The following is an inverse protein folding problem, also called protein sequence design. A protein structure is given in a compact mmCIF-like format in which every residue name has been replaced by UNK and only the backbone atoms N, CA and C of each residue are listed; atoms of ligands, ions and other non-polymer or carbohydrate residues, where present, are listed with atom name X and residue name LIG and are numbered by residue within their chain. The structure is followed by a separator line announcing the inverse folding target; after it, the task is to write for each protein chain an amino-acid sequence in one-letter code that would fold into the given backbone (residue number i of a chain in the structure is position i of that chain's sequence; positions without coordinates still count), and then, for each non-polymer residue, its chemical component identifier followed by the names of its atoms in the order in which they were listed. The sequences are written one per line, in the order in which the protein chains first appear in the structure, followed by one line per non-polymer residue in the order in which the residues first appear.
data_IF_164075944419
#
_entry.id   IF_164075944419
#
_cell.length_a   1.000
_cell.length_b   1.000
_cell.length_c   1.000
_cell.angle_alpha   90.00
_cell.angle_beta   90.00
_cell.angle_gamma   90.00
#
_symmetry.space_group_name_H-M   'P 1'
#
loop_
_entity.id
_entity.type
_entity.pdbx_description
1 polymer ?
#
# COMPACT_ATOMS: atom_id res chain seq x y z
N UNK A 1 -15.43 32.11 11.65
CA UNK A 1 -15.34 30.88 12.20
C UNK A 1 -14.39 30.21 10.96
N UNK A 2 -13.29 29.55 11.65
CA UNK A 2 -12.10 29.50 10.59
C UNK A 2 -12.42 27.93 10.19
N UNK A 3 -12.47 27.15 9.18
CA UNK A 3 -13.19 26.12 8.87
C UNK A 3 -11.76 25.71 9.01
N UNK A 4 -11.43 24.39 9.29
CA UNK A 4 -9.94 23.59 9.53
C UNK A 4 -9.87 23.43 7.80
N UNK A 5 -8.90 23.67 7.57
CA UNK A 5 -8.03 23.50 5.87
C UNK A 5 -8.57 21.74 5.67
N UNK A 6 -9.44 21.72 4.65
CA UNK A 6 -9.84 20.46 4.11
C UNK A 6 -8.19 20.04 3.92
N UNK A 7 -7.69 18.73 4.60
CA UNK A 7 -6.63 17.98 4.44
C UNK A 7 -6.43 17.79 3.17
N UNK A 8 -5.77 17.99 2.11
CA UNK A 8 -6.22 17.45 0.71
C UNK A 8 -5.80 16.39 0.94
N UNK A 9 -6.53 15.29 -0.22
CA UNK A 9 -6.15 14.11 -0.16
C UNK A 9 -5.31 14.05 -1.39
N UNK A 10 -4.14 13.08 -0.67
CA UNK A 10 -2.93 12.95 -2.17
C UNK A 10 -3.35 12.34 -2.62
N UNK A 11 -3.69 11.83 -4.05
CA UNK A 11 -4.23 10.81 -5.30
C UNK A 11 -5.28 10.43 -5.25
N UNK A 12 -6.28 11.16 -4.81
CA UNK A 12 -8.01 10.35 -4.50
C UNK A 12 -8.45 9.80 -5.56
N UNK A 13 -8.60 10.14 -6.73
CA UNK A 13 -9.14 9.69 -7.75
C UNK A 13 -8.26 8.27 -7.59
N UNK A 14 -7.04 7.72 -7.91
CA UNK A 14 -6.18 6.31 -8.00
C UNK A 14 -6.33 5.68 -6.43
N UNK A 15 -6.24 6.56 -5.62
CA UNK A 15 -6.21 6.29 -4.23
C UNK A 15 -7.76 5.11 -4.17
N UNK A 16 -8.45 5.85 -4.44
CA UNK A 16 -10.19 5.70 -4.58
C UNK A 16 -10.04 4.09 -5.18
N UNK A 17 -9.77 4.26 -6.47
CA UNK A 17 -9.80 3.32 -7.21
C UNK A 17 -9.27 1.86 -6.87
N UNK A 18 -7.30 1.73 -6.30
CA UNK A 18 -6.87 0.96 -5.63
C UNK A 18 -7.73 0.23 -4.50
N UNK A 19 -8.98 1.09 -3.56
CA UNK A 19 -9.36 0.11 -2.46
C UNK A 19 -10.55 0.26 -2.94
N UNK A 20 -11.25 0.30 -4.20
CA UNK A 20 -12.05 -0.51 -4.73
C UNK A 20 -11.41 -2.04 -5.42
N UNK A 21 -10.71 -1.57 -6.11
CA UNK A 21 -9.98 -2.98 -6.38
C UNK A 21 -9.96 -4.00 -5.35
N UNK A 22 -9.22 -3.48 -3.93
CA UNK A 22 -8.50 -4.40 -2.37
C UNK A 22 -9.94 -5.15 -2.05
N UNK A 23 -11.44 -4.21 -2.39
CA UNK A 23 -12.20 -4.98 -1.64
C UNK A 23 -13.11 -5.96 -2.35
N UNK A 24 -13.06 -5.78 -4.20
CA UNK A 24 -13.34 -6.39 -4.80
C UNK A 24 -12.60 -8.05 -4.91
N UNK A 25 -11.26 -7.61 -5.14
CA UNK A 25 -10.37 -8.97 -4.38
C UNK A 25 -10.89 -9.87 -3.27
N UNK A 26 -11.22 -9.33 -2.32
CA UNK A 26 -11.86 -10.14 -0.90
C UNK A 26 -13.17 -10.44 -1.42
N UNK A 27 -13.99 -10.50 -2.05
CA UNK A 27 -15.25 -10.57 -2.30
C UNK A 27 -14.68 -11.47 -3.48
N UNK A 28 -14.38 -11.55 -4.49
CA UNK A 28 -14.47 -12.19 -4.95
C UNK A 28 -13.88 -13.87 -5.17
N UNK A 29 -12.97 -13.86 -3.93
CA UNK A 29 -11.71 -14.46 -3.36
C UNK A 29 -12.39 -15.36 -2.17
N UNK A 30 -12.45 -16.86 -2.74
CA UNK A 30 -13.07 -17.51 -1.32
C UNK A 30 -12.30 -17.57 -0.45
N UNK A 31 -12.94 -17.77 1.19
CA UNK A 31 -12.03 -17.33 2.47
C UNK A 31 -11.09 -18.62 2.70
N UNK A 32 -10.01 -18.39 3.46
CA UNK A 32 -9.07 -18.90 4.20
C UNK A 32 -7.52 -19.35 2.76
N UNK A 33 -7.29 -18.34 1.93
CA UNK A 33 -6.23 -18.38 1.03
C UNK A 33 -5.25 -17.52 1.91
N UNK A 34 -3.83 -17.92 1.44
CA UNK A 34 -2.90 -17.58 1.67
C UNK A 34 -2.60 -16.25 1.35
N UNK A 35 -1.63 -14.72 1.84
CA UNK A 35 -0.94 -14.09 1.44
C UNK A 35 -0.92 -13.78 -0.22
N UNK A 36 0.04 -14.74 -0.99
CA UNK A 36 0.95 -14.68 -2.05
C UNK A 36 -0.87 -14.72 -3.00
N UNK A 37 -2.07 -15.43 -2.85
CA UNK A 37 -3.14 -15.76 -3.60
C UNK A 37 -4.22 -14.00 -3.93
N UNK A 38 -4.03 -13.60 -2.21
CA UNK A 38 -4.54 -12.18 -2.54
C UNK A 38 -3.90 -11.04 -3.03
N UNK A 39 -2.74 -11.42 -3.17
CA UNK A 39 -1.68 -10.45 -4.26
C UNK A 39 -2.32 -10.94 -5.17
N UNK A 40 -2.32 -11.95 -6.01
CA UNK A 40 -2.30 -12.45 -7.12
C UNK A 40 -3.44 -11.80 -7.83
N UNK A 41 -4.73 -11.67 -6.72
CA UNK A 41 -6.08 -11.38 -7.25
C UNK A 41 -6.00 -10.31 -7.33
N UNK A 42 -5.38 -9.53 -6.58
CA UNK A 42 -4.96 -7.90 -7.18
C UNK A 42 -4.48 -7.33 -7.95
N UNK A 43 -3.53 -8.18 -8.36
CA UNK A 43 -2.76 -7.89 -9.88
C UNK A 43 -3.37 -8.01 -10.89
N UNK A 44 -4.49 -8.86 -10.75
CA UNK A 44 -5.23 -9.34 -11.95
C UNK A 44 -6.23 -8.20 -12.06
N UNK A 45 -6.81 -7.51 -10.92
CA UNK A 45 -8.05 -6.68 -11.13
C UNK A 45 -7.21 -5.22 -11.39
N UNK A 46 -6.15 -5.11 -10.44
CA UNK A 46 -4.95 -3.45 -11.28
C UNK A 46 -5.00 -3.58 -12.82
N UNK A 47 -4.45 -4.93 -13.13
CA UNK A 47 -4.36 -5.11 -14.46
C UNK A 47 -5.65 -4.84 -15.27
N UNK A 48 -7.23 -5.74 -15.07
CA UNK A 48 -8.41 -5.37 -15.53
C UNK A 48 -8.54 -3.94 -15.75
N UNK A 49 -8.10 -2.81 -14.71
CA UNK A 49 -8.82 -1.68 -14.27
C UNK A 49 -7.31 -0.85 -15.58
N UNK A 50 -6.75 -1.31 -16.31
CA UNK A 50 -5.86 -0.73 -16.80
C UNK A 50 -5.07 -0.31 -16.00
N UNK A 51 -4.87 -0.10 -14.68
CA UNK A 51 -3.75 0.43 -13.79
C UNK A 51 -2.58 -0.34 -14.17
N UNK A 52 -0.78 1.01 -14.27
CA UNK A 52 0.01 0.19 -14.26
C UNK A 52 0.35 0.01 -12.80
N UNK A 53 1.50 -1.05 -12.91
CA UNK A 53 2.01 -1.52 -11.50
C UNK A 53 3.43 -1.88 -12.00
N UNK A 54 4.05 -2.17 -10.59
CA UNK A 54 5.01 -3.27 -10.65
C UNK A 54 5.01 -3.76 -8.83
N UNK A 55 5.01 -5.33 -9.59
CA UNK A 55 5.11 -5.87 -8.25
C UNK A 55 6.64 -6.08 -7.30
N UNK A 56 6.45 -6.37 -6.13
CA UNK A 56 7.51 -6.86 -5.47
C UNK A 56 8.57 -5.43 -5.01
N UNK A 57 7.68 -4.32 -4.78
CA UNK A 57 9.01 -2.91 -5.33
C UNK A 57 10.25 -3.06 -3.87
N UNK A 58 11.07 -3.19 -4.32
CA UNK A 58 12.15 -3.68 -3.53
C UNK A 58 12.42 -2.12 -2.64
N UNK A 59 12.98 -2.08 -1.19
CA UNK A 59 13.13 -1.56 -0.58
C UNK A 59 14.35 -1.71 0.15
N UNK A 60 15.83 -0.82 0.02
CA UNK A 60 16.84 -1.21 0.28
C UNK A 60 17.20 -1.22 1.59
N UNK A 61 17.85 -1.55 2.64
CA UNK A 61 18.09 -1.53 4.05
C UNK A 61 19.51 -0.92 3.95
N UNK A 62 19.80 0.10 4.46
CA UNK A 62 21.07 0.38 4.31
C UNK A 62 21.32 0.68 6.50
N UNK A 63 22.90 0.44 6.68
CA UNK A 63 23.50 0.98 7.79
C UNK A 63 24.74 1.78 7.41
N UNK A 64 24.58 3.19 7.99
CA UNK A 64 25.59 3.91 7.33
C UNK A 64 25.62 3.65 5.23
N UNK A 65 26.27 3.70 4.55
CA UNK A 65 26.74 3.59 2.73
C UNK A 65 26.57 1.80 3.27
N UNK A 66 26.59 1.15 3.98
CA UNK A 66 26.65 -0.09 3.20
C UNK A 66 24.99 -0.39 3.35
N UNK A 67 24.75 -1.21 2.43
CA UNK A 67 23.51 -2.42 2.21
C UNK A 67 23.70 -3.87 3.06
N UNK A 68 22.74 -4.07 3.60
CA UNK A 68 22.39 -4.99 4.65
C UNK A 68 21.11 -5.68 4.19
N UNK A 69 20.70 -5.59 3.36
CA UNK A 69 19.55 -6.38 2.91
C UNK A 69 18.55 -5.95 1.98
N UNK A 70 17.33 -6.25 1.56
CA UNK A 70 16.64 -5.77 1.21
C UNK A 70 14.88 -6.34 1.45
N UNK A 71 13.85 -6.02 1.46
CA UNK A 71 12.47 -5.93 1.66
C UNK A 71 11.34 -5.82 0.39
N UNK A 72 10.42 -6.13 0.36
CA UNK A 72 9.74 -5.78 -0.99
C UNK A 72 8.75 -5.69 -0.73
N UNK A 73 7.76 -4.47 -1.14
CA UNK A 73 6.25 -3.86 -0.85
C UNK A 73 5.59 -4.86 -1.89
N UNK A 74 4.33 -4.97 -1.77
CA UNK A 74 3.72 -5.70 -2.66
C UNK A 74 3.41 -5.15 -4.20
N UNK A 75 2.91 -3.72 -3.77
CA UNK A 75 3.11 -3.22 -5.46
C UNK A 75 3.22 -1.79 -5.30
N UNK A 76 3.80 -1.36 -6.60
CA UNK A 76 3.59 0.21 -6.65
C UNK A 76 3.02 0.23 -8.13
N UNK A 77 1.60 0.91 -7.91
CA UNK A 77 0.44 1.75 -8.59
C UNK A 77 0.98 2.90 -9.36
N UNK A 78 1.12 3.21 -10.66
CA UNK A 78 1.57 4.66 -11.59
C UNK A 78 2.30 5.13 -10.81
N UNK A 79 3.36 4.58 -10.90
CA UNK A 79 4.77 5.28 -9.78
C UNK A 79 4.05 6.25 -8.99
N UNK A 80 2.75 6.19 -8.43
CA UNK A 80 2.60 7.13 -7.52
C UNK A 80 2.28 6.81 -6.42
N UNK A 81 1.20 5.79 -6.12
CA UNK A 81 1.08 4.76 -4.69
C UNK A 81 1.66 3.55 -4.41
N UNK A 82 2.34 3.56 -3.50
CA UNK A 82 3.11 2.25 -3.07
C UNK A 82 1.42 1.26 -2.37
N UNK A 83 1.61 -0.07 -2.46
CA UNK A 83 0.51 -0.92 -1.53
C UNK A 83 0.76 -2.31 -0.85
N UNK A 84 0.85 -2.38 0.05
CA UNK A 84 0.90 -3.44 0.92
C UNK A 84 -0.24 -4.10 1.30
N UNK A 85 -0.36 -5.83 1.60
CA UNK A 85 -1.55 -6.56 1.74
C UNK A 85 -0.89 -7.57 2.93
N UNK A 86 -1.95 -7.48 4.03
CA UNK A 86 -1.74 -8.61 5.17
C UNK A 86 -2.92 -8.85 5.25
N UNK A 87 -2.62 -10.79 4.95
CA UNK A 87 -3.50 -11.45 5.82
C UNK A 87 -3.50 -11.95 7.39
N UNK A 88 -4.80 -11.73 8.00
CA UNK A 88 -5.08 -11.82 8.94
C UNK A 88 -5.43 -11.11 10.09
N UNK A 89 -5.64 -11.44 11.67
CA UNK A 89 -6.59 -10.33 12.32
C UNK A 89 -6.02 -9.00 12.96
N UNK A 90 -4.20 -8.73 12.44
CA UNK A 90 -3.32 -7.95 13.30
C UNK A 90 -2.53 -7.43 11.98
N UNK A 91 -2.27 -6.03 12.58
CA UNK A 91 -1.36 -5.37 11.79
C UNK A 91 -0.36 -4.80 12.54
N UNK A 92 1.06 -5.19 12.60
CA UNK A 92 1.99 -4.37 13.19
C UNK A 92 2.93 -3.52 12.72
N UNK A 93 3.43 -2.55 13.99
CA UNK A 93 3.95 -0.97 13.63
C UNK A 93 5.16 -1.72 12.42
N UNK A 94 5.78 -2.27 12.19
CA UNK A 94 6.90 -2.85 11.67
C UNK A 94 6.26 -2.79 9.78
N UNK A 95 4.53 -3.01 9.72
CA UNK A 95 4.32 -3.05 8.55
C UNK A 95 4.03 -1.18 7.80
N UNK A 96 3.33 -0.68 8.81
CA UNK A 96 3.22 0.91 8.56
C UNK A 96 5.08 1.32 8.19
N UNK A 97 6.21 0.88 9.13
CA UNK A 97 7.72 1.41 8.88
C UNK A 97 8.03 0.89 7.78
N UNK A 98 7.53 0.06 7.16
CA UNK A 98 7.86 -0.47 5.71
C UNK A 98 7.50 0.50 5.27
N UNK A 99 6.17 0.67 4.71
CA UNK A 99 5.55 1.67 3.48
C UNK A 99 6.13 2.98 3.83
N UNK A 100 6.65 3.65 5.49
CA UNK A 100 7.35 4.86 5.28
C UNK A 100 8.34 4.99 4.88
N UNK A 101 9.30 3.97 4.91
CA UNK A 101 10.71 3.88 4.62
C UNK A 101 11.00 3.95 3.10
N UNK A 102 9.94 3.20 2.24
CA UNK A 102 9.96 3.42 0.80
C UNK A 102 9.55 4.54 0.44
N UNK A 103 8.39 5.63 0.85
CA UNK A 103 8.00 6.53 0.62
C UNK A 103 8.94 7.50 0.70
N UNK A 104 9.70 7.82 2.17
CA UNK A 104 10.92 8.13 2.50
C UNK A 104 11.66 8.10 1.34
N UNK A 105 12.58 7.27 0.88
CA UNK A 105 13.84 6.64 -0.35
C UNK A 105 13.21 6.45 -1.58
N UNK A 106 11.99 7.13 -2.05
CA UNK A 106 11.29 7.18 -3.34
C UNK A 106 10.84 8.56 -3.79
N UNK A 107 10.38 9.23 -2.55
CA UNK A 107 9.79 10.64 -2.64
C UNK A 107 8.29 10.57 -3.08
N UNK A 108 7.87 9.34 -2.72
CA UNK A 108 6.16 9.12 -2.73
C UNK A 108 5.74 9.44 -1.87
N UNK A 109 4.44 10.15 -1.94
CA UNK A 109 2.89 10.91 -1.10
C UNK A 109 2.73 10.03 -0.03
N UNK A 110 2.38 8.67 -0.89
CA UNK A 110 0.88 8.27 0.06
C UNK A 110 1.27 6.90 -0.44
N UNK A 111 1.13 5.87 0.81
CA UNK A 111 1.08 4.50 0.69
C UNK A 111 -0.17 3.82 0.82
N UNK A 112 -0.55 2.55 0.87
CA UNK A 112 -1.98 1.92 1.32
C UNK A 112 -1.72 0.78 1.69
N UNK A 113 -1.67 0.19 3.51
CA UNK A 113 -1.61 -0.69 3.94
C UNK A 113 -3.04 -1.63 3.81
N UNK A 114 -3.16 -2.42 3.35
CA UNK A 114 -4.47 -3.13 3.43
C UNK A 114 -4.40 -4.72 4.37
N UNK A 115 -5.43 -4.75 5.26
CA UNK A 115 -5.85 -5.83 5.91
C UNK A 115 -7.36 -6.85 5.42
N UNK A 116 -6.68 -7.72 5.22
CA UNK A 116 -7.90 -8.78 4.35
C UNK A 116 -8.07 -9.56 5.73
N UNK A 117 -9.32 -9.93 6.17
CA UNK A 117 -9.30 -11.19 7.35
C UNK A 117 -10.86 -11.57 7.18
N UNK A 118 -11.51 -12.26 7.66
CA UNK A 118 -12.49 -13.26 7.57
C UNK A 118 -14.20 -11.82 8.06
N UNK A 119 -13.33 -11.28 8.43
CA UNK A 119 -14.68 -9.61 9.00
C UNK A 119 -14.94 -8.63 7.68
N UNK A 120 -13.84 -8.49 6.68
CA UNK A 120 -13.47 -7.67 5.71
C UNK A 120 -11.98 -6.84 5.39
N UNK A 121 -12.31 -6.11 4.55
CA UNK A 121 -10.73 -5.53 3.94
C UNK A 121 -11.10 -4.53 4.96
N UNK A 122 -9.48 -3.52 5.46
CA UNK A 122 -9.35 -2.53 6.33
C UNK A 122 -7.91 -1.77 5.85
N UNK A 123 -8.37 -1.09 5.27
CA UNK A 123 -7.28 -0.02 4.45
C UNK A 123 -6.86 1.39 5.32
N UNK A 124 -5.54 1.24 5.51
CA UNK A 124 -5.04 2.74 6.11
C UNK A 124 -4.09 3.35 5.00
N UNK A 125 -4.16 4.77 5.08
CA UNK A 125 -3.32 5.35 4.26
C UNK A 125 -2.29 5.92 5.61
N UNK A 126 -1.10 6.00 4.45
CA UNK A 126 0.43 6.38 5.27
C UNK A 126 0.97 7.40 4.71
N UNK A 127 0.95 8.58 5.02
CA UNK A 127 1.56 9.29 4.24
C UNK A 127 2.96 9.87 4.75
N UNK A 128 3.96 10.17 3.74
CA UNK A 128 5.24 10.92 3.64
C UNK A 128 4.94 12.17 4.82
N UNK A 129 5.93 12.35 5.92
CA UNK A 129 5.87 13.64 6.83
C UNK A 129 6.48 14.47 6.17
N UNK A 130 5.62 15.57 5.62
CA UNK A 130 5.77 17.10 5.33
C UNK A 130 6.78 17.26 5.68
N UNK A 131 7.59 17.58 4.72
CA UNK A 131 8.98 18.58 5.44
C UNK A 131 8.59 20.05 5.55
N UNK A 132 8.62 20.22 7.20
CA UNK A 132 8.33 21.70 7.26
C UNK A 132 10.05 21.94 7.12
N UNK A 133 9.66 22.86 6.40
CA UNK A 133 11.37 23.77 5.69
C UNK A 133 11.08 25.03 7.21
#
# INVERSE_FOLDING_TARGET
MGGQPIQQLVHPELSYKIVGILFRAHNELPKGYQEKHVQRAVALFLAKEGLSFKEQAGVVIRVGEKIIGRYFLDFVVDKKIVVELKVGEKLFRKDFEQIKNYLQSTGLELGLLARFSDKGVKVYRVLQPIKRN
#
